data_IF_021156986843
#
_entry.id   IF_021156986843
#
_cell.length_a   1.000
_cell.length_b   1.000
_cell.length_c   1.000
_cell.angle_alpha   90.00
_cell.angle_beta   90.00
_cell.angle_gamma   90.00
#
_symmetry.space_group_name_H-M   'P 1'
#
loop_
_entity.id
_entity.type
_entity.pdbx_description
1 polymer ?
#
# COMPACT_ATOMS: atom_id res chain seq x y z
N UNK A 1 -12.06 -19.01 17.19
CA UNK A 1 -11.60 -17.25 16.59
C UNK A 1 -11.45 -17.26 15.40
N UNK A 2 -10.35 -17.54 14.89
CA UNK A 2 -10.38 -17.39 13.68
C UNK A 2 -11.30 -18.14 12.54
N UNK A 3 -11.77 -19.29 12.75
CA UNK A 3 -12.73 -20.02 11.71
C UNK A 3 -13.84 -18.90 11.66
N UNK A 4 -14.35 -17.82 12.72
CA UNK A 4 -15.41 -17.04 12.48
C UNK A 4 -14.98 -15.91 11.99
N UNK A 5 -13.40 -15.57 11.91
CA UNK A 5 -13.16 -14.38 11.12
C UNK A 5 -13.25 -15.22 9.84
N UNK A 6 -12.64 -16.15 9.29
CA UNK A 6 -13.14 -16.70 7.86
C UNK A 6 -14.23 -17.03 7.15
N UNK A 7 -15.76 -16.85 8.25
CA UNK A 7 -16.95 -17.58 8.43
C UNK A 7 -17.24 -16.32 7.64
N UNK A 8 -16.93 -15.17 8.33
CA UNK A 8 -17.32 -13.71 8.64
C UNK A 8 -16.77 -12.78 7.02
N UNK A 9 -15.54 -12.97 6.84
CA UNK A 9 -15.03 -11.97 6.17
C UNK A 9 -15.44 -11.80 4.51
N UNK A 10 -16.54 -12.61 4.28
CA UNK A 10 -17.69 -11.80 3.24
C UNK A 10 -19.03 -10.94 3.51
N UNK A 11 -19.34 -10.76 4.44
CA UNK A 11 -19.95 -10.55 5.12
C UNK A 11 -20.02 -8.13 4.86
N UNK A 12 -21.00 -7.95 4.95
CA UNK A 12 -20.74 -6.44 4.89
C UNK A 12 -22.01 -5.61 6.06
N UNK A 13 -20.99 -4.41 6.21
CA UNK A 13 -21.96 -4.29 7.60
C UNK A 13 -23.70 -3.43 7.39
N UNK A 14 -23.75 -3.39 5.82
CA UNK A 14 -25.20 -3.06 5.72
C UNK A 14 -25.81 -4.06 4.96
N UNK A 15 -25.50 -5.34 5.57
CA UNK A 15 -26.31 -6.99 5.43
C UNK A 15 -26.47 -7.03 4.19
N UNK A 16 -25.93 -6.64 2.72
CA UNK A 16 -25.56 -6.84 2.02
C UNK A 16 -24.38 -8.05 1.57
N UNK A 17 -24.19 -8.40 2.61
CA UNK A 17 -23.17 -9.76 2.43
C UNK A 17 -23.22 -10.96 3.06
N UNK A 18 -22.54 -12.37 2.91
CA UNK A 18 -22.90 -13.53 2.78
C UNK A 18 -21.73 -14.30 3.88
N UNK A 19 -22.25 -15.36 4.10
CA UNK A 19 -22.99 -16.16 4.08
C UNK A 19 -24.67 -15.61 4.93
N UNK A 20 -24.53 -15.18 6.08
CA UNK A 20 -25.90 -15.21 6.97
C UNK A 20 -26.39 -13.70 6.85
N UNK A 21 -25.75 -12.55 6.18
CA UNK A 21 -25.92 -11.34 5.86
C UNK A 21 -26.62 -10.78 7.01
N UNK A 22 -24.92 -10.78 7.74
CA UNK A 22 -24.85 -10.31 8.93
C UNK A 22 -24.19 -8.77 8.68
N UNK A 23 -24.69 -7.71 9.82
CA UNK A 23 -24.71 -6.56 10.02
C UNK A 23 -23.94 -5.81 10.92
N UNK A 24 -23.46 -4.50 10.97
CA UNK A 24 -22.65 -3.49 11.75
C UNK A 24 -22.15 -4.49 13.45
N UNK A 25 -22.44 -4.68 14.39
CA UNK A 25 -21.86 -5.04 15.30
C UNK A 25 -21.74 -6.87 15.22
N UNK A 26 -22.60 -7.18 14.44
CA UNK A 26 -23.07 -8.23 14.87
C UNK A 26 -21.30 -9.47 13.74
N UNK A 27 -21.00 -8.75 12.97
CA UNK A 27 -19.62 -8.68 12.41
C UNK A 27 -18.84 -8.63 13.17
N UNK A 28 -17.33 -9.39 12.72
CA UNK A 28 -16.13 -9.27 14.07
C UNK A 28 -14.96 -8.12 13.14
N UNK A 29 -15.01 -7.56 13.96
CA UNK A 29 -14.15 -6.19 13.52
C UNK A 29 -12.65 -6.71 12.68
N UNK A 30 -12.12 -7.95 13.41
CA UNK A 30 -10.93 -8.82 12.51
C UNK A 30 -11.80 -9.21 11.13
N UNK A 31 -12.71 -9.59 11.01
CA UNK A 31 -13.35 -10.28 9.57
C UNK A 31 -13.47 -9.02 8.89
N UNK A 32 -14.26 -7.74 9.10
CA UNK A 32 -14.02 -6.25 7.99
C UNK A 32 -12.60 -6.04 8.21
N UNK A 33 -11.38 -6.21 8.57
CA UNK A 33 -10.12 -6.28 8.96
C UNK A 33 -9.28 -6.56 7.17
N UNK A 34 -10.35 -7.97 7.32
CA UNK A 34 -9.72 -9.23 6.31
C UNK A 34 -10.53 -8.95 4.97
N UNK A 35 -11.60 -8.56 5.16
CA UNK A 35 -12.20 -8.21 3.85
C UNK A 35 -11.41 -6.98 2.97
N UNK A 36 -11.55 -5.97 4.03
CA UNK A 36 -10.50 -4.74 3.59
C UNK A 36 -8.89 -4.99 3.17
N UNK A 37 -8.67 -5.85 3.79
CA UNK A 37 -7.19 -6.42 3.62
C UNK A 37 -6.78 -6.99 1.87
N UNK A 38 -8.13 -7.76 1.57
CA UNK A 38 -8.22 -8.35 0.66
C UNK A 38 -8.89 -7.89 -0.86
N UNK A 39 -9.47 -6.92 -0.47
CA UNK A 39 -10.23 -5.79 -1.39
C UNK A 39 -8.86 -5.05 -2.08
N UNK A 40 -7.75 -4.89 -0.59
CA UNK A 40 -6.83 -3.68 -1.05
C UNK A 40 -5.90 -4.37 -1.98
N UNK A 41 -5.71 -5.60 -1.55
CA UNK A 41 -4.38 -6.21 -2.35
C UNK A 41 -5.34 -6.82 -4.04
N UNK A 42 -6.27 -6.69 -4.38
CA UNK A 42 -6.80 -7.09 -5.23
C UNK A 42 -6.32 -5.84 -6.04
N UNK A 43 -7.01 -4.77 -5.39
CA UNK A 43 -7.20 -3.14 -6.25
C UNK A 43 -5.47 -3.21 -6.82
N UNK A 44 -4.57 -3.54 -6.27
CA UNK A 44 -2.90 -3.11 -6.26
C UNK A 44 -2.07 -4.61 -7.13
N UNK A 45 -2.84 -5.68 -7.13
CA UNK A 45 -2.45 -6.91 -8.22
C UNK A 45 -2.57 -6.93 -9.63
N UNK A 46 -1.83 -7.11 -10.43
CA UNK A 46 -2.29 -7.73 -12.07
C UNK A 46 -3.42 -8.85 -11.74
N UNK A 47 -5.02 -8.85 -12.08
CA UNK A 47 -5.25 -9.61 -12.90
C UNK A 47 -5.09 -9.88 -13.99
N UNK A 48 -5.50 -11.44 -14.82
CA UNK A 48 -5.77 -11.74 -15.88
C UNK A 48 -6.63 -10.38 -16.70
N UNK A 49 -7.69 -10.25 -16.44
CA UNK A 49 -8.66 -9.46 -16.72
C UNK A 49 -8.76 -7.68 -16.60
N UNK A 50 -7.85 -7.22 -15.85
CA UNK A 50 -7.45 -6.20 -15.55
C UNK A 50 -5.87 -5.49 -14.88
N UNK A 51 -5.77 -4.41 -15.50
CA UNK A 51 -4.31 -3.84 -14.76
C UNK A 51 -4.39 -3.90 -13.26
N UNK A 52 -2.97 -3.78 -12.80
CA UNK A 52 -3.15 -3.16 -11.08
C UNK A 52 -3.62 -1.49 -11.15
N UNK A 53 -4.20 -1.39 -10.06
CA UNK A 53 -4.44 -0.01 -10.08
C UNK A 53 -3.27 0.69 -9.17
N UNK A 54 -2.72 1.96 -9.31
CA UNK A 54 -1.73 2.49 -9.02
C UNK A 54 -2.63 2.54 -7.65
N UNK A 55 -1.55 2.89 -6.83
CA UNK A 55 -1.67 2.88 -4.89
C UNK A 55 -2.52 4.41 -4.98
N UNK A 56 -2.13 5.62 -5.20
CA UNK A 56 -3.27 6.50 -5.29
C UNK A 56 -4.74 6.31 -5.68
N UNK A 57 -4.91 5.70 -6.71
CA UNK A 57 -6.24 5.10 -7.20
C UNK A 57 -6.68 4.32 -6.23
N UNK A 58 -6.02 3.36 -5.53
CA UNK A 58 -6.38 2.62 -4.92
C UNK A 58 -6.94 2.80 -3.31
N UNK A 59 -6.36 4.47 -3.05
CA UNK A 59 -6.55 5.14 -1.82
C UNK A 59 -7.72 5.95 -1.99
N UNK A 60 -7.69 5.98 -3.47
CA UNK A 60 -8.76 6.97 -3.50
C UNK A 60 -10.60 6.04 -3.35
N UNK A 61 -10.26 5.19 -3.78
CA UNK A 61 -11.52 3.80 -3.92
C UNK A 61 -11.67 2.83 -2.26
N UNK A 62 -10.71 3.35 -1.49
CA UNK A 62 -10.86 2.98 -0.48
C UNK A 62 -11.83 4.19 0.53
N UNK A 63 -11.61 5.50 0.12
CA UNK A 63 -11.71 6.80 0.87
C UNK A 63 -13.22 6.66 0.24
N UNK A 64 -13.28 6.08 -0.69
CA UNK A 64 -15.07 6.17 -1.05
C UNK A 64 -15.44 4.72 -0.34
N UNK A 65 -15.40 3.90 0.20
CA UNK A 65 -15.61 2.67 0.92
C UNK A 65 -16.45 3.56 2.03
N UNK A 66 -16.96 4.49 1.68
CA UNK A 66 -18.24 5.38 2.92
C UNK A 66 -19.59 4.41 2.82
N UNK A 67 -19.32 3.67 1.44
CA UNK A 67 -20.95 2.79 1.31
C UNK A 67 -21.53 2.17 2.19
N UNK A 68 -21.49 2.15 3.60
CA UNK A 68 -21.73 1.57 4.44
C UNK A 68 -21.48 0.00 4.63
N UNK A 69 -20.65 -0.66 3.53
CA UNK A 69 -20.15 -1.89 3.90
C UNK A 69 -19.05 -2.30 4.98
N UNK A 70 -18.29 -1.07 5.47
CA UNK A 70 -17.36 -1.40 6.52
C UNK A 70 -18.25 -0.46 7.58
N UNK A 71 -17.38 -0.68 8.92
CA UNK A 71 -17.87 0.11 9.62
C UNK A 71 -16.64 1.54 9.47
N UNK A 72 -17.06 3.19 9.30
CA UNK A 72 -15.99 4.09 8.71
C UNK A 72 -14.46 3.86 9.46
N UNK A 73 -13.95 3.42 11.01
CA UNK A 73 -12.99 3.52 11.53
C UNK A 73 -11.79 3.01 10.79
N UNK A 74 -12.24 1.64 10.33
CA UNK A 74 -11.71 0.75 9.20
C UNK A 74 -10.73 0.78 7.97
N UNK A 75 -11.43 1.14 7.17
CA UNK A 75 -11.12 2.27 5.65
C UNK A 75 -10.09 3.10 6.09
N UNK A 76 -10.75 4.03 7.49
CA UNK A 76 -9.86 5.55 7.93
C UNK A 76 -8.32 4.63 8.48
N UNK A 77 -8.58 3.78 9.52
CA UNK A 77 -7.13 3.39 9.59
C UNK A 77 -6.30 3.14 8.78
N UNK A 78 -6.65 2.10 7.44
CA UNK A 78 -5.94 1.61 6.33
C UNK A 78 -5.37 2.82 5.83
N UNK A 79 -5.78 4.00 5.70
CA UNK A 79 -5.48 5.17 4.90
C UNK A 79 -4.68 5.66 5.17
N UNK A 80 -4.49 6.02 7.08
CA UNK A 80 -3.89 6.45 7.87
C UNK A 80 -2.46 5.66 8.22
N UNK A 81 -2.56 3.94 8.07
CA UNK A 81 -1.33 3.75 7.88
C UNK A 81 -0.97 3.47 6.30
N UNK A 82 -1.86 3.32 5.49
CA UNK A 82 -0.58 3.24 4.35
C UNK A 82 -0.02 4.71 3.82
N UNK A 83 -0.30 6.16 4.37
CA UNK A 83 -0.07 7.16 3.85
C UNK A 83 -0.10 7.22 2.22
N UNK A 84 0.73 8.57 1.75
CA UNK A 84 0.79 8.58 0.20
C UNK A 84 1.57 8.07 0.06
N UNK A 85 2.81 7.28 0.34
CA UNK A 85 4.12 6.55 -0.48
C UNK A 85 4.17 5.34 0.97
N UNK A 86 3.46 4.56 0.98
CA UNK A 86 3.47 3.48 1.30
C UNK A 86 4.98 2.69 1.21
N UNK A 87 5.27 1.69 1.86
CA UNK A 87 6.60 1.07 1.74
C UNK A 87 6.22 -0.15 0.32
N UNK A 88 7.61 0.37 -0.63
CA UNK A 88 7.36 -1.17 -1.71
C UNK A 88 6.91 -0.03 -3.14
N UNK A 89 5.84 1.13 -2.97
CA UNK A 89 5.97 1.94 -3.71
C UNK A 89 7.35 2.60 -4.50
N UNK A 90 7.57 2.71 -6.19
CA UNK A 90 8.33 2.93 -6.97
C UNK A 90 8.26 4.67 -6.77
N UNK A 91 9.02 4.87 -6.56
CA UNK A 91 9.21 6.98 -6.28
C UNK A 91 10.04 7.54 -7.70
N UNK A 92 9.94 8.69 -8.15
CA UNK A 92 10.72 9.44 -8.69
C UNK A 92 11.62 10.44 -7.67
N UNK A 93 12.30 10.45 -7.13
CA UNK A 93 12.87 11.88 -6.52
C UNK A 93 13.30 13.49 -7.58
N UNK A 94 13.06 14.52 -6.85
CA UNK A 94 13.64 15.49 -7.44
C UNK A 94 14.89 16.09 -8.04
N UNK A 95 15.76 15.31 -7.62
CA UNK A 95 17.12 14.75 -7.78
C UNK A 95 17.05 13.87 -9.62
N UNK A 96 15.75 13.74 -9.88
CA UNK A 96 15.65 12.58 -10.89
C UNK A 96 16.39 10.85 -10.31
N UNK A 97 16.99 10.67 -9.27
CA UNK A 97 17.05 9.35 -8.77
C UNK A 97 15.43 8.38 -8.62
N UNK A 98 15.54 7.51 -8.79
CA UNK A 98 14.48 6.34 -8.77
C UNK A 98 14.24 5.44 -7.75
N UNK A 99 13.89 5.32 -6.78
CA UNK A 99 13.91 4.44 -5.81
C UNK A 99 12.88 3.44 -5.26
N UNK A 100 12.92 3.01 -4.36
CA UNK A 100 11.57 1.88 -3.42
C UNK A 100 11.96 2.79 -1.89
N UNK A 101 10.65 2.88 -1.61
CA UNK A 101 10.00 3.80 -0.28
C UNK A 101 9.94 2.33 0.32
N UNK A 102 11.45 2.75 1.33
CA UNK A 102 11.22 1.55 2.38
C UNK A 102 10.65 1.97 3.91
N UNK A 103 10.79 3.48 4.19
CA UNK A 103 9.88 3.16 5.59
C UNK A 103 9.04 4.33 5.24
N UNK A 104 8.45 4.40 6.13
CA UNK A 104 7.11 5.23 6.35
C UNK A 104 7.12 6.71 6.70
N UNK A 105 6.49 7.51 6.34
CA UNK A 105 6.89 8.61 7.40
C UNK A 105 6.69 8.98 8.44
N UNK A 106 7.05 9.49 9.06
CA UNK A 106 6.95 9.90 10.95
C UNK A 106 6.61 11.82 11.00
N UNK A 107 5.99 12.10 12.39
CA UNK A 107 5.79 13.31 12.78
C UNK A 107 6.61 13.89 12.20
N UNK A 108 7.79 14.00 12.20
CA UNK A 108 9.07 14.74 11.55
C UNK A 108 9.79 14.47 10.54
N UNK A 109 9.67 13.80 9.33
CA UNK A 109 9.90 13.07 8.56
C UNK A 109 9.24 12.42 7.58
N UNK A 110 9.70 12.30 5.75
CA UNK A 110 9.21 11.78 4.92
C UNK A 110 9.49 10.75 5.12
N UNK A 111 8.53 9.59 4.17
CA UNK A 111 9.16 8.46 3.77
C UNK A 111 10.57 8.55 3.59
N UNK A 112 10.97 6.81 3.56
CA UNK A 112 12.87 7.01 3.49
C UNK A 112 13.16 5.85 2.14
N UNK A 113 13.33 6.53 0.79
CA UNK A 113 13.66 6.25 -0.35
C UNK A 113 15.13 4.99 -0.28
N UNK A 114 15.21 4.27 -0.62
CA UNK A 114 16.14 3.01 -1.18
C UNK A 114 16.36 3.22 -2.45
N UNK A 115 17.39 4.29 -3.32
CA UNK A 115 17.45 4.66 -4.61
C UNK A 115 18.41 3.71 -5.32
N UNK A 116 17.40 2.51 -6.39
CA UNK A 116 18.18 2.12 -7.11
C UNK A 116 18.56 2.57 -8.50
N UNK A 117 18.06 3.53 -9.06
CA UNK A 117 18.74 4.44 -10.19
C UNK A 117 19.08 5.21 -9.64
N UNK A 118 20.49 5.88 -10.31
CA UNK A 118 20.71 7.46 -10.60
C UNK A 118 19.83 8.39 -11.29
N UNK A 119 20.68 9.49 -11.34
CA UNK A 119 19.78 10.74 -12.05
C UNK A 119 19.18 10.42 -13.40
N UNK A 120 20.81 9.77 -13.81
CA UNK A 120 20.79 9.42 -15.17
C UNK A 120 20.68 8.36 -15.90
N UNK A 121 19.81 7.63 -15.11
CA UNK A 121 19.47 5.64 -15.40
C UNK A 121 20.08 4.83 -14.73
N UNK A 122 21.46 5.05 -14.34
CA UNK A 122 22.69 3.75 -14.11
C UNK A 122 22.13 3.38 -12.92
N UNK A 123 22.16 2.02 -12.68
CA UNK A 123 21.37 1.22 -11.87
C UNK A 123 22.64 1.10 -10.93
N UNK A 124 22.28 1.77 -9.57
CA UNK A 124 23.01 1.50 -8.03
C UNK A 124 23.65 -0.14 -7.89
N UNK A 125 24.35 -0.40 -7.50
CA UNK A 125 25.23 -1.42 -7.03
C UNK A 125 25.08 -1.65 -5.79
N UNK A 126 24.64 -0.72 -5.13
CA UNK A 126 24.40 -0.94 -3.60
C UNK A 126 23.47 -0.10 -3.01
N UNK A 127 23.03 -0.07 -1.65
CA UNK A 127 21.80 0.95 -0.85
C UNK A 127 22.25 2.27 -0.46
N UNK A 128 21.43 2.88 -1.54
CA UNK A 128 21.55 4.54 -0.94
C UNK A 128 20.47 4.80 -0.41
N UNK A 129 20.10 4.89 0.89
CA UNK A 129 18.78 5.65 1.20
C UNK A 129 18.83 7.22 1.26
N UNK A 130 17.75 7.56 1.40
CA UNK A 130 17.38 9.22 0.92
C UNK A 130 16.18 9.31 2.36
N UNK A 131 16.14 10.41 2.63
CA UNK A 131 15.30 11.15 3.39
C UNK A 131 14.38 12.12 2.68
N UNK A 132 13.48 11.35 2.33
CA UNK A 132 12.57 12.79 1.60
C UNK A 132 11.82 14.17 2.14
N UNK A 133 12.37 14.24 3.29
CA UNK A 133 12.52 15.80 3.81
C UNK A 133 13.28 16.75 3.72
N UNK A 134 14.36 16.11 3.17
CA UNK A 134 15.45 16.91 2.66
C UNK A 134 15.24 17.66 0.91
N UNK A 135 15.11 18.78 0.51
CA UNK A 135 14.56 19.17 -0.70
C UNK A 135 15.08 18.61 -1.95
N UNK A 136 16.08 18.12 -1.73
CA UNK A 136 17.09 17.75 -2.93
C UNK A 136 16.05 15.76 -3.60
N UNK A 137 15.80 15.38 -2.02
CA UNK A 137 15.08 13.83 -2.34
C UNK A 137 13.82 14.18 -2.15
N UNK A 138 12.74 15.26 -1.95
CA UNK A 138 11.30 14.94 -2.23
C UNK A 138 11.19 14.26 -2.77
N UNK A 139 9.85 13.43 -2.78
CA UNK A 139 9.42 12.48 -4.21
C UNK A 139 8.83 13.52 -4.92
N UNK A 140 8.99 13.67 -6.44
CA UNK A 140 8.39 14.33 -7.16
C UNK A 140 6.91 13.62 -7.77
N UNK A 141 7.26 12.14 -7.81
CA UNK A 141 5.69 11.59 -8.63
C UNK A 141 5.79 9.77 -7.98
N UNK A 142 5.17 9.24 -8.49
CA UNK A 142 4.69 7.80 -8.64
C UNK A 142 5.98 7.25 -9.78
N UNK A 143 6.57 6.32 -9.84
CA UNK A 143 7.14 5.74 -10.76
C UNK A 143 6.96 4.20 -11.47
N UNK A 144 5.93 4.66 -12.43
CA UNK A 144 5.00 2.95 -13.16
C UNK A 144 5.91 2.90 -14.46
N UNK A 145 7.22 1.43 -13.71
CA UNK A 145 7.77 1.11 -15.25
C UNK A 145 7.04 0.15 -15.60
N UNK A 146 6.72 -0.27 -17.11
CA UNK A 146 5.98 -1.00 -18.05
C UNK A 146 6.42 -2.42 -17.32
N UNK A 147 8.06 -2.71 -16.88
CA UNK A 147 8.78 -3.66 -15.96
C UNK A 147 9.13 -3.39 -15.11
N UNK A 148 8.53 -4.14 -13.76
CA UNK A 148 9.46 -3.96 -12.64
C UNK A 148 10.63 -4.24 -12.71
N UNK A 149 11.93 -3.37 -12.27
CA UNK A 149 13.29 -3.73 -12.39
C UNK A 149 13.61 -4.80 -11.04
N UNK A 150 14.54 -6.17 -11.81
CA UNK A 150 14.92 -6.41 -10.33
C UNK A 150 15.36 -5.76 -9.27
N UNK A 151 14.83 -6.26 -7.58
CA UNK A 151 15.23 -5.94 -6.67
C UNK A 151 15.75 -6.93 -5.73
N UNK A 152 17.29 -6.23 -5.21
CA UNK A 152 18.02 -6.92 -4.02
C UNK A 152 17.16 -7.02 -2.43
N UNK A 153 15.88 -7.56 -2.34
CA UNK A 153 15.19 -7.42 -0.81
C UNK A 153 16.07 -7.44 0.11
N UNK A 154 17.59 -8.07 0.29
CA UNK A 154 17.98 -8.36 1.07
C UNK A 154 19.12 -6.87 1.45
N UNK A 155 19.11 -6.14 0.35
CA UNK A 155 19.86 -5.03 0.41
C UNK A 155 18.76 -3.90 0.69
N UNK A 156 17.22 -3.57 -0.11
CA UNK A 156 16.28 -3.11 0.41
C UNK A 156 15.82 -2.88 1.98
N UNK A 157 15.38 -4.08 2.54
CA UNK A 157 15.24 -4.44 3.93
C UNK A 157 16.13 -4.69 4.83
N UNK A 158 17.11 -5.67 4.48
CA UNK A 158 18.29 -5.81 5.76
C UNK A 158 17.89 -7.35 6.10
N UNK A 159 16.58 -8.02 5.05
CA UNK A 159 16.78 -9.47 5.27
C UNK A 159 18.02 -10.23 5.13
N UNK A 160 18.57 -11.16 6.08
CA UNK A 160 19.98 -12.32 5.91
C UNK A 160 18.56 -13.28 5.14
N UNK A 161 18.91 -13.53 3.76
CA UNK A 161 18.65 -15.02 3.40
C UNK A 161 19.50 -16.44 4.11
#
# INVERSE_FOLDING_TARGET
LLLRIIAQHHEQADGSGYPEGLSGSDILPEAEILALAERYVAMITKRAYRNRMNITEARKLIATLADGKFRPAIPRSLLQILGDHPPGMLVRLVNNEVGVVTRRADRTRGPFVKAIFGPRGNRYSGTFERDTSLLEYNIRAPEEPEIMPTMDFSMLWGFRS
#
